data_IF_583852793540
#
_entry.id   IF_583852793540
#
_cell.length_a   1.000
_cell.length_b   1.000
_cell.length_c   1.000
_cell.angle_alpha   90.00
_cell.angle_beta   90.00
_cell.angle_gamma   90.00
#
_symmetry.space_group_name_H-M   'P 1'
#
loop_
_entity.id
_entity.type
_entity.pdbx_description
1 polymer ?
#
# COMPACT_ATOMS: atom_id res chain seq x y z
N UNK A 1 -8.64 -8.30 -6.71
CA UNK A 1 -8.23 -7.55 -5.35
C UNK A 1 -9.36 -6.90 -4.93
N UNK A 2 -9.90 -6.93 -3.75
CA UNK A 2 -11.24 -6.84 -2.99
C UNK A 2 -10.73 -5.31 -2.30
N UNK A 3 -10.58 -4.76 -2.49
CA UNK A 3 -10.08 -3.65 -1.54
C UNK A 3 -11.49 -2.33 -1.82
N UNK A 4 -12.29 -2.49 -3.08
CA UNK A 4 -12.99 -2.02 -3.38
C UNK A 4 -14.54 -2.82 -2.32
N UNK A 5 -14.69 -3.80 -2.12
CA UNK A 5 -15.66 -3.95 -1.33
C UNK A 5 -15.21 -4.17 -0.29
N UNK A 6 -13.63 -4.35 0.66
CA UNK A 6 -13.88 -3.74 1.91
C UNK A 6 -13.82 -2.51 2.33
N UNK A 7 -13.53 -1.26 1.16
CA UNK A 7 -14.04 -0.05 1.76
C UNK A 7 -15.25 0.19 1.91
N UNK A 8 -16.09 -0.41 1.07
CA UNK A 8 -17.25 -0.06 1.06
C UNK A 8 -17.66 -0.84 2.60
N UNK A 9 -17.58 -2.00 2.96
CA UNK A 9 -17.61 -3.28 4.47
C UNK A 9 -17.48 -1.79 5.49
N UNK A 10 -15.81 -1.36 5.35
CA UNK A 10 -15.44 -0.43 6.79
C UNK A 10 -16.33 0.42 6.79
N UNK A 11 -17.14 1.69 5.69
CA UNK A 11 -17.92 2.18 5.86
C UNK A 11 -19.06 2.01 6.28
N UNK A 12 -19.64 1.39 5.49
CA UNK A 12 -21.23 0.53 6.09
C UNK A 12 -21.10 0.16 7.59
N UNK A 13 -19.94 -0.46 8.07
CA UNK A 13 -19.92 -1.19 9.60
C UNK A 13 -19.71 0.69 10.62
N UNK A 14 -19.20 1.65 9.84
CA UNK A 14 -19.20 2.67 11.08
C UNK A 14 -20.72 3.67 10.22
N UNK A 15 -21.50 2.85 9.60
CA UNK A 15 -23.16 3.67 9.08
C UNK A 15 -22.54 5.01 9.01
N UNK A 16 -21.56 5.09 7.98
CA UNK A 16 -21.12 6.70 7.15
C UNK A 16 -21.53 6.45 5.92
N UNK A 17 -21.80 8.09 5.19
CA UNK A 17 -22.19 8.51 4.03
C UNK A 17 -20.43 8.36 3.72
N UNK A 18 -20.37 8.41 2.08
CA UNK A 18 -19.25 8.11 1.25
C UNK A 18 -18.49 9.87 2.12
N UNK A 19 -19.30 10.71 2.04
CA UNK A 19 -18.41 12.09 2.18
C UNK A 19 -18.52 12.33 3.75
N UNK A 20 -19.10 11.60 4.41
CA UNK A 20 -18.48 12.12 6.04
C UNK A 20 -16.97 10.73 6.55
N UNK A 21 -16.89 9.31 5.75
CA UNK A 21 -16.05 8.63 5.86
C UNK A 21 -14.54 9.35 5.01
N UNK A 22 -15.35 10.68 3.86
CA UNK A 22 -14.15 10.94 3.42
C UNK A 22 -13.33 12.11 4.64
N UNK A 23 -14.25 12.74 4.80
CA UNK A 23 -13.62 13.65 6.45
C UNK A 23 -12.97 12.85 7.35
N UNK A 24 -13.67 11.90 7.60
CA UNK A 24 -12.94 10.89 9.00
C UNK A 24 -11.09 10.24 8.74
N UNK A 25 -11.54 10.12 7.25
CA UNK A 25 -9.96 9.18 7.06
C UNK A 25 -8.97 10.10 6.08
N UNK A 26 -9.63 10.72 5.47
CA UNK A 26 -8.54 12.24 4.62
C UNK A 26 -9.44 13.55 4.70
N UNK A 27 -8.83 13.54 5.48
CA UNK A 27 -9.11 15.05 6.09
C UNK A 27 -8.49 16.13 5.82
N UNK A 28 -7.66 16.40 5.20
CA UNK A 28 -6.55 17.17 4.64
C UNK A 28 -7.07 16.84 2.70
N UNK A 29 -8.09 16.39 2.45
CA UNK A 29 -8.25 16.18 0.93
C UNK A 29 -9.57 17.21 0.75
N UNK A 30 -9.74 18.39 -0.21
CA UNK A 30 -10.41 19.02 -0.47
C UNK A 30 -11.83 18.13 -0.81
N UNK A 31 -13.31 18.44 -0.11
CA UNK A 31 -14.40 18.01 -0.02
C UNK A 31 -14.67 17.91 -1.36
N UNK A 32 -14.78 18.11 -2.46
CA UNK A 32 -15.22 17.53 -3.99
C UNK A 32 -13.98 16.84 -4.62
N UNK A 33 -13.25 16.43 -3.68
CA UNK A 33 -12.39 15.29 -4.25
C UNK A 33 -12.92 13.92 -4.28
N UNK A 34 -14.25 13.42 -3.57
CA UNK A 34 -14.86 11.98 -3.64
C UNK A 34 -14.24 11.19 -3.51
N UNK A 35 -12.99 11.18 -2.79
CA UNK A 35 -12.01 9.58 -2.60
C UNK A 35 -12.54 8.75 -2.35
N UNK A 36 -13.37 8.11 -1.27
CA UNK A 36 -14.14 6.86 -1.41
C UNK A 36 -15.30 6.79 -2.58
N UNK A 37 -15.73 7.61 -2.48
CA UNK A 37 -16.31 7.19 -4.00
C UNK A 37 -15.40 6.45 -5.25
N UNK A 38 -14.51 7.08 -5.51
CA UNK A 38 -13.37 7.00 -6.13
C UNK A 38 -12.91 5.43 -5.91
N UNK A 39 -12.32 5.09 -5.00
CA UNK A 39 -12.28 4.38 -4.47
C UNK A 39 -12.72 3.05 -4.47
N UNK A 40 -14.30 3.21 -4.66
CA UNK A 40 -15.14 1.95 -3.98
C UNK A 40 -16.03 2.02 -5.89
N UNK A 41 -15.81 2.75 -6.48
CA UNK A 41 -16.22 2.14 -7.95
C UNK A 41 -14.45 2.01 -9.02
N UNK A 42 -13.53 2.07 -8.46
CA UNK A 42 -12.15 1.84 -9.12
C UNK A 42 -11.64 2.76 -10.02
N UNK A 43 -11.78 3.80 -9.29
CA UNK A 43 -11.64 5.82 -10.41
C UNK A 43 -9.98 6.04 -10.45
N UNK A 44 -9.24 5.28 -9.04
CA UNK A 44 -7.97 5.84 -9.48
C UNK A 44 -7.08 4.72 -10.48
N UNK A 45 -5.88 5.58 -10.64
CA UNK A 45 -4.90 4.92 -11.67
C UNK A 45 -4.02 4.08 -10.20
N UNK A 46 -3.94 4.49 -9.15
CA UNK A 46 -3.15 4.18 -8.25
C UNK A 46 -3.56 4.82 -6.78
N UNK A 47 -3.90 3.75 -6.28
CA UNK A 47 -5.31 3.44 -5.09
C UNK A 47 -4.22 3.98 -3.98
N UNK A 48 -3.08 3.20 -3.65
CA UNK A 48 -1.84 2.71 -2.98
C UNK A 48 -1.80 3.61 -1.91
N UNK A 49 -1.60 4.92 -2.33
CA UNK A 49 -1.42 6.24 -0.89
C UNK A 49 -2.82 6.02 -0.32
N UNK A 50 -4.07 5.87 -0.62
CA UNK A 50 -5.44 6.22 -0.39
C UNK A 50 -5.36 4.42 0.77
N UNK A 51 -5.31 3.11 0.62
CA UNK A 51 -5.07 1.96 1.28
C UNK A 51 -4.14 1.99 2.18
N UNK A 52 -3.13 2.73 2.36
CA UNK A 52 -2.53 3.11 3.11
C UNK A 52 -2.68 3.66 4.17
N UNK A 53 -3.40 4.64 3.74
CA UNK A 53 -4.29 5.96 5.05
C UNK A 53 -5.32 4.84 5.64
N UNK A 54 -6.23 3.77 4.67
CA UNK A 54 -7.15 3.68 5.52
C UNK A 54 -6.50 2.34 6.30
N UNK A 55 -5.50 1.72 5.69
CA UNK A 55 -4.94 0.37 6.51
C UNK A 55 -4.40 0.91 7.74
N UNK A 56 -3.79 2.04 8.46
CA UNK A 56 -3.28 2.66 9.44
C UNK A 56 -4.45 2.64 10.04
N UNK A 57 -5.31 3.77 9.99
CA UNK A 57 -6.67 3.98 10.35
C UNK A 57 -7.08 3.28 11.42
N UNK A 58 -7.62 1.84 10.46
CA UNK A 58 -8.37 0.84 10.99
C UNK A 58 -7.19 -0.57 11.43
N UNK A 59 -6.20 -0.47 11.53
CA UNK A 59 -5.34 -1.20 12.33
C UNK A 59 -5.60 -2.66 11.15
N UNK A 60 -5.00 -2.67 10.00
CA UNK A 60 -5.61 -3.77 8.95
C UNK A 60 -4.58 -4.23 8.64
N UNK A 61 -4.28 -5.11 8.05
CA UNK A 61 -3.13 -5.74 7.70
C UNK A 61 -3.38 -5.10 5.82
N UNK A 62 -2.53 -4.52 5.04
CA UNK A 62 -2.74 -4.02 3.99
C UNK A 62 -2.75 -4.79 2.63
N UNK A 63 -1.99 -5.88 2.76
CA UNK A 63 -2.25 -7.36 2.17
C UNK A 63 -3.40 -8.07 2.66
N UNK A 64 -4.04 -7.78 3.38
CA UNK A 64 -6.01 -8.45 3.64
C UNK A 64 -6.83 -7.64 3.14
N UNK A 65 -6.33 -5.89 3.74
CA UNK A 65 -7.48 -5.26 2.57
C UNK A 65 -7.67 -5.01 1.00
N UNK A 66 -5.74 -5.46 0.15
CA UNK A 66 -5.98 -5.84 -1.00
C UNK A 66 -6.78 -6.93 -1.12
N UNK A 67 -6.49 -8.17 -0.68
CA UNK A 67 -6.25 -9.22 -1.50
C UNK A 67 -7.44 -10.25 -0.47
N UNK A 68 -7.84 -9.99 0.46
CA UNK A 68 -8.95 -10.79 0.77
C UNK A 68 -10.02 -10.04 1.27
N UNK A 69 -11.44 -10.72 1.29
CA UNK A 69 -12.65 -9.74 2.02
C UNK A 69 -12.25 -10.13 3.51
N UNK A 70 -12.27 -8.76 3.67
CA UNK A 70 -12.03 -8.47 5.48
C UNK A 70 -13.20 -9.07 6.11
N UNK A 71 -13.33 -8.93 7.16
CA UNK A 71 -14.20 -9.13 8.57
C UNK A 71 -14.10 -8.31 9.76
N UNK A 72 -14.84 -8.03 10.73
CA UNK A 72 -14.53 -7.17 11.95
C UNK A 72 -13.66 -7.37 12.65
N UNK A 73 -12.91 -8.93 12.64
CA UNK A 73 -11.89 -9.48 12.85
C UNK A 73 -10.60 -9.31 12.73
N UNK A 74 -10.43 -8.80 11.96
CA UNK A 74 -9.49 -7.92 11.03
C UNK A 74 -8.96 -6.44 11.42
N UNK A 75 -9.74 -6.00 11.90
CA UNK A 75 -10.01 -4.90 12.47
C UNK A 75 -9.08 -4.59 13.42
N UNK A 76 -8.42 -3.09 14.00
CA UNK A 76 -7.68 -3.11 15.25
C UNK A 76 -6.53 -4.24 15.91
N UNK A 77 -5.83 -4.64 14.57
CA UNK A 77 -4.71 -5.27 14.96
C UNK A 77 -3.43 -4.77 15.41
N UNK A 78 -2.81 -5.21 16.03
CA UNK A 78 -1.34 -4.49 15.79
C UNK A 78 -0.04 -4.64 14.69
N UNK A 79 -0.79 -3.40 13.60
CA UNK A 79 0.69 -3.53 12.77
C UNK A 79 1.41 -2.52 13.31
N UNK A 80 2.77 -2.32 12.63
CA UNK A 80 3.44 -1.12 12.12
C UNK A 80 2.48 -0.09 11.31
N UNK A 81 3.14 1.04 11.27
CA UNK A 81 2.98 1.90 10.58
C UNK A 81 3.69 1.59 9.25
N UNK A 82 2.80 2.10 7.89
CA UNK A 82 3.17 1.75 6.77
C UNK A 82 3.38 3.46 6.42
N UNK A 83 4.61 3.46 5.56
CA UNK A 83 4.85 4.80 4.78
C UNK A 83 5.72 3.93 3.50
N UNK A 84 4.88 5.17 2.14
CA UNK A 84 5.99 5.29 1.27
C UNK A 84 7.38 5.56 1.12
N UNK A 85 7.29 6.33 2.01
CA UNK A 85 9.23 6.82 2.29
C UNK A 85 10.08 5.24 3.10
N UNK A 86 9.31 4.36 3.22
CA UNK A 86 10.17 3.14 4.20
C UNK A 86 10.49 2.36 2.59
N UNK A 87 9.44 2.54 1.70
CA UNK A 87 9.79 1.49 0.69
C UNK A 87 11.00 1.13 0.04
N UNK A 88 11.99 2.68 -0.40
CA UNK A 88 13.26 2.30 -0.43
C UNK A 88 14.13 1.88 0.13
N UNK A 89 14.04 1.86 1.33
CA UNK A 89 15.06 1.11 2.35
C UNK A 89 15.16 -0.09 2.43
N UNK A 90 13.90 -0.88 2.48
CA UNK A 90 13.55 -1.97 2.58
C UNK A 90 13.62 -2.99 1.10
N UNK A 91 13.61 -2.38 -0.04
CA UNK A 91 14.03 -2.18 -1.29
C UNK A 91 15.28 -2.84 -1.50
N UNK A 92 16.26 -1.65 -0.83
CA UNK A 92 17.34 -1.99 -0.89
C UNK A 92 17.79 -3.17 0.13
N UNK A 93 17.58 -3.48 1.38
CA UNK A 93 17.64 -4.40 1.93
C UNK A 93 17.55 -5.90 1.26
N UNK A 94 16.15 -5.94 0.71
CA UNK A 94 16.07 -7.18 0.88
C UNK A 94 16.47 -7.64 -0.66
N UNK A 95 16.56 -6.63 -1.53
CA UNK A 95 17.91 -6.73 -2.88
C UNK A 95 19.11 -7.00 -2.23
N UNK A 96 19.72 -6.81 -1.48
CA UNK A 96 21.12 -6.99 -1.00
C UNK A 96 20.74 -8.37 -0.29
N UNK A 97 20.06 -8.50 0.20
CA UNK A 97 19.54 -10.18 0.98
C UNK A 97 19.62 -11.46 0.04
N UNK A 98 18.88 -11.04 -1.25
CA UNK A 98 18.46 -11.78 -1.96
C UNK A 98 19.60 -12.23 -3.32
N UNK A 99 20.72 -10.98 -2.85
CA UNK A 99 21.48 -10.90 -3.61
C UNK A 99 21.39 -10.73 -5.55
N UNK A 100 20.02 -10.00 -5.38
CA UNK A 100 19.46 -9.34 -7.08
C UNK A 100 20.32 -8.32 -6.86
N UNK A 101 20.25 -8.74 -8.67
CA UNK A 101 20.75 -7.17 -9.32
C UNK A 101 19.41 -6.15 -9.53
N UNK A 102 19.54 -5.27 -10.05
CA UNK A 102 18.53 -4.50 -10.81
C UNK A 102 18.05 -5.06 -12.15
N UNK A 103 18.81 -5.75 -12.76
CA UNK A 103 18.74 -6.35 -13.51
C UNK A 103 17.74 -7.50 -13.88
N UNK A 104 18.03 -8.26 -12.68
CA UNK A 104 17.06 -9.06 -12.13
C UNK A 104 15.73 -8.81 -12.19
N UNK A 105 15.91 -7.81 -11.17
CA UNK A 105 14.46 -7.54 -10.69
C UNK A 105 13.73 -7.14 -11.72
N UNK A 106 14.32 -6.36 -12.62
CA UNK A 106 13.27 -5.72 -13.88
C UNK A 106 13.21 -6.73 -15.28
N UNK A 107 13.75 -7.66 -15.28
CA UNK A 107 13.29 -9.09 -16.09
C UNK A 107 11.96 -9.64 -15.33
N UNK A 108 12.57 -9.87 -13.84
CA UNK A 108 11.34 -10.73 -13.39
C UNK A 108 9.88 -10.22 -12.82
N UNK A 109 9.77 -8.79 -12.74
CA UNK A 109 8.94 -8.15 -12.68
C UNK A 109 8.23 -7.19 -14.10
N UNK A 110 9.21 -7.58 -15.10
CA UNK A 110 9.03 -6.69 -16.51
C UNK A 110 9.00 -4.83 -16.57
N UNK A 111 9.10 -4.81 -15.04
CA UNK A 111 9.74 -3.62 -14.78
C UNK A 111 10.64 -2.54 -15.58
N UNK A 112 10.72 -1.51 -15.94
CA UNK A 112 11.60 -1.01 -16.25
C UNK A 112 13.49 -1.00 -15.89
N UNK A 113 14.32 -1.32 -15.84
CA UNK A 113 15.52 -0.95 -15.11
C UNK A 113 15.64 0.63 -14.57
N UNK A 114 15.47 1.51 -15.37
CA UNK A 114 15.35 2.83 -15.08
C UNK A 114 14.19 3.13 -14.11
N UNK A 115 13.38 1.97 -13.79
CA UNK A 115 12.12 2.53 -12.77
C UNK A 115 12.75 1.98 -11.33
N UNK A 116 13.67 0.50 -11.80
CA UNK A 116 13.74 -0.27 -10.62
C UNK A 116 14.93 0.61 -9.85
N UNK A 117 15.82 0.89 -10.59
CA UNK A 117 17.22 1.89 -10.39
C UNK A 117 16.40 3.18 -9.44
N UNK A 118 15.07 3.67 -9.94
CA UNK A 118 14.70 4.95 -9.01
C UNK A 118 14.09 4.26 -7.92
N UNK A 119 13.54 3.08 -7.58
CA UNK A 119 13.06 2.48 -6.22
C UNK A 119 13.82 2.25 -5.28
N UNK A 120 14.82 1.82 -5.88
CA UNK A 120 16.48 2.29 -4.94
C UNK A 120 16.94 3.63 -4.19
N UNK A 121 16.10 4.59 -4.57
CA UNK A 121 16.64 5.76 -4.79
C UNK A 121 15.30 6.19 -3.14
N UNK A 122 15.54 7.53 -2.81
CA UNK A 122 14.52 8.18 -2.03
C UNK A 122 13.08 8.54 -2.73
N UNK A 123 12.23 8.55 -2.08
CA UNK A 123 11.05 8.81 -2.23
C UNK A 123 10.75 9.76 -2.77
N UNK A 124 11.27 10.59 -3.15
CA UNK A 124 10.97 12.04 -3.88
C UNK A 124 11.38 11.67 -5.38
N UNK A 125 11.80 10.94 -5.64
CA UNK A 125 12.38 10.21 -7.05
C UNK A 125 11.14 9.56 -7.74
N UNK A 126 10.71 8.73 -7.28
CA UNK A 126 9.71 7.87 -7.88
C UNK A 126 7.84 8.12 -7.03
N UNK A 127 7.32 7.79 -7.82
CA UNK A 127 5.76 7.27 -7.52
C UNK A 127 5.79 4.92 -7.70
N UNK A 128 5.60 4.44 -6.91
CA UNK A 128 5.07 3.54 -7.19
C UNK A 128 3.46 3.03 -7.19
N UNK A 129 3.66 2.03 -8.32
CA UNK A 129 2.02 2.08 -8.35
C UNK A 129 2.10 0.20 -7.63
N UNK A 130 0.35 0.09 -6.74
CA UNK A 130 0.35 -0.93 -6.67
C UNK A 130 0.57 -2.83 -7.03
N UNK A 131 0.58 -2.28 -8.44
CA UNK A 131 0.56 -3.31 -9.22
C UNK A 131 2.58 -3.83 -9.24
N UNK A 132 2.89 -2.25 -9.06
CA UNK A 132 4.58 -3.00 -9.23
C UNK A 132 4.86 -3.16 -7.63
N UNK A 133 4.26 -2.57 -6.69
CA UNK A 133 4.38 -2.98 -4.78
C UNK A 133 4.60 -4.07 -5.01
N UNK A 134 3.58 -5.14 -5.61
CA UNK A 134 2.94 -6.41 -5.65
C UNK A 134 3.55 -7.15 -6.26
N UNK A 135 4.54 -6.69 -7.44
CA UNK A 135 5.27 -7.53 -8.23
C UNK A 135 6.85 -7.88 -7.94
N UNK A 136 6.85 -6.51 -6.97
CA UNK A 136 8.18 -6.77 -6.61
C UNK A 136 8.08 -7.84 -4.63
N UNK A 137 6.75 -7.37 -4.10
CA UNK A 137 6.54 -8.01 -2.86
C UNK A 137 6.44 -9.95 -3.40
N UNK A 138 6.48 -9.85 -4.27
CA UNK A 138 6.62 -11.28 -5.12
C UNK A 138 8.08 -11.96 -5.25
N UNK A 139 8.90 -10.97 -5.66
CA UNK A 139 9.99 -11.49 -5.67
C UNK A 139 11.07 -11.54 -4.59
N UNK A 140 10.85 -10.89 -3.82
CA UNK A 140 11.33 -10.72 -2.21
C UNK A 140 10.36 -11.59 -1.43
N UNK A 141 9.61 -12.32 -1.98
CA UNK A 141 9.02 -13.22 -1.22
C UNK A 141 8.08 -12.46 0.53
N UNK A 142 8.31 -11.00 0.22
CA UNK A 142 7.80 -10.25 1.48
C UNK A 142 6.44 -9.56 1.39
N UNK A 143 5.83 -9.61 2.43
CA UNK A 143 4.48 -9.07 2.37
C UNK A 143 4.25 -7.42 1.84
N UNK A 144 3.55 -7.08 1.66
CA UNK A 144 3.30 -5.14 1.12
C UNK A 144 3.40 -4.41 2.71
N UNK A 145 3.02 -4.57 3.22
CA UNK A 145 3.38 -4.25 4.94
C UNK A 145 4.62 -4.35 4.98
N UNK A 146 5.20 -5.24 5.24
CA UNK A 146 6.97 -5.42 5.96
C UNK A 146 7.55 -4.82 4.54
N UNK A 147 7.23 -4.46 3.27
CA UNK A 147 7.86 -3.52 2.28
C UNK A 147 7.74 -2.03 2.64
N UNK A 148 6.17 -1.75 2.86
CA UNK A 148 6.30 -0.59 3.40
C UNK A 148 6.46 -0.14 4.72
N UNK A 149 6.56 -0.81 5.99
CA UNK A 149 6.74 -0.58 7.42
C UNK A 149 8.77 -0.40 7.67
N UNK A 150 8.81 0.45 8.80
CA UNK A 150 9.96 0.55 9.49
C UNK A 150 10.59 -0.74 9.71
N UNK A 151 11.83 -1.17 8.96
CA UNK A 151 12.28 -2.19 10.13
C UNK A 151 12.64 -1.97 11.38
N UNK A 152 11.80 -2.50 12.14
CA UNK A 152 12.12 -2.76 13.61
C UNK A 152 13.25 -3.96 13.98
N UNK A 153 13.77 -4.70 13.03
CA UNK A 153 14.78 -5.51 13.31
C UNK A 153 16.52 -4.72 13.42
N UNK A 154 16.95 -3.59 13.13
CA UNK A 154 18.05 -2.61 13.70
C UNK A 154 17.52 -2.02 14.89
N UNK A 155 17.76 -2.68 16.19
CA UNK A 155 18.15 -2.50 17.15
C UNK A 155 19.67 -3.12 17.95
#
# INVERSE_FOLDING_TARGET
MYFKENIKFLRELLQMSQKAFDKLIFPFYAEDTFVTYKLENGKYRNPLPFLITIANHFHISLDKLIFTLITEDDIDKIFPMRKLDYFYLNFNRLKKYKNLTFNDIAQQTGISIYTIINYSRSYKYYFIKLDSLYSISRIFGSSLDDLLSRDTTSN
#
